data_IF_907802213475
#
_entry.id   IF_907802213475
#
_cell.length_a   1.000
_cell.length_b   1.000
_cell.length_c   1.000
_cell.angle_alpha   90.00
_cell.angle_beta   90.00
_cell.angle_gamma   90.00
#
_symmetry.space_group_name_H-M   'P 1'
#
loop_
_entity.id
_entity.type
_entity.pdbx_description
1 polymer ?
#
# COMPACT_ATOMS: atom_id res chain seq x y z
N UNK A 1 15.13 -13.66 24.40
CA UNK A 1 14.90 -13.00 23.20
C UNK A 1 15.50 -11.58 23.39
N UNK A 2 15.77 -11.06 21.86
CA UNK A 2 16.46 -10.11 21.36
C UNK A 2 16.03 -9.32 20.57
N UNK A 3 15.94 -7.82 20.71
CA UNK A 3 16.01 -7.45 19.30
C UNK A 3 17.14 -6.95 18.33
N UNK A 4 16.69 -7.04 17.41
CA UNK A 4 17.94 -6.99 16.44
C UNK A 4 17.83 -6.15 15.29
N UNK A 5 18.92 -5.43 14.56
CA UNK A 5 18.74 -4.56 13.08
C UNK A 5 19.55 -5.50 12.23
N UNK A 6 18.89 -5.93 11.17
CA UNK A 6 19.36 -6.67 10.13
C UNK A 6 19.08 -5.53 8.54
N UNK A 7 20.43 -5.54 8.31
CA UNK A 7 20.10 -4.32 6.91
C UNK A 7 19.45 -5.33 5.85
N UNK A 8 18.22 -4.72 5.06
CA UNK A 8 17.53 -5.19 4.52
C UNK A 8 17.85 -5.47 2.82
N UNK A 9 18.14 -4.01 2.38
CA UNK A 9 19.01 -3.41 1.16
C UNK A 9 19.38 -1.79 1.75
N UNK A 10 20.16 -1.27 0.39
CA UNK A 10 20.83 0.07 0.40
C UNK A 10 20.04 0.30 -1.16
N UNK A 11 19.68 1.53 -0.50
CA UNK A 11 18.83 1.95 -2.08
C UNK A 11 19.39 3.74 -1.85
N UNK A 12 20.04 4.40 -2.50
CA UNK A 12 20.92 5.46 -2.89
C UNK A 12 21.31 6.06 -1.90
N UNK A 13 22.07 5.18 -1.16
CA UNK A 13 23.20 5.36 0.09
C UNK A 13 22.42 5.12 1.45
N UNK A 14 20.70 5.24 1.08
CA UNK A 14 19.92 4.68 2.50
C UNK A 14 19.88 3.76 2.64
N UNK A 15 20.39 3.73 4.13
CA UNK A 15 20.21 1.48 4.60
C UNK A 15 18.65 2.03 4.97
N UNK A 16 18.08 0.69 4.46
CA UNK A 16 16.60 0.32 5.15
C UNK A 16 16.62 -0.86 5.94
N UNK A 17 16.69 -0.42 7.32
CA UNK A 17 16.89 -1.79 8.27
C UNK A 17 15.56 -2.01 8.25
N UNK A 18 15.38 -3.86 8.67
CA UNK A 18 14.58 -4.44 9.68
C UNK A 18 14.74 -4.91 10.62
N UNK A 19 13.60 -4.82 11.19
CA UNK A 19 13.93 -5.45 13.14
C UNK A 19 13.61 -6.63 13.10
N UNK A 20 14.09 -7.31 13.99
CA UNK A 20 13.71 -8.97 14.32
C UNK A 20 13.48 -8.95 15.86
N UNK A 21 12.77 -9.90 16.19
CA UNK A 21 12.58 -10.23 17.56
C UNK A 21 13.11 -11.69 17.36
N UNK A 22 13.71 -12.03 17.92
CA UNK A 22 14.06 -13.54 18.38
C UNK A 22 13.73 -14.04 19.32
N UNK A 23 12.43 -14.89 19.09
CA UNK A 23 11.84 -15.71 20.14
C UNK A 23 12.78 -17.19 20.26
N UNK A 24 12.81 -17.70 21.74
CA UNK A 24 13.04 -19.02 21.70
C UNK A 24 12.00 -20.19 21.47
N UNK A 25 12.73 -21.06 20.43
CA UNK A 25 12.09 -22.29 20.54
C UNK A 25 11.14 -22.51 21.65
N UNK A 26 11.43 -22.59 23.01
CA UNK A 26 10.26 -22.93 24.22
C UNK A 26 9.25 -22.32 24.73
N UNK A 27 9.69 -20.63 23.91
CA UNK A 27 8.41 -19.42 24.12
C UNK A 27 7.44 -19.97 22.93
N UNK A 28 8.05 -20.78 21.48
CA UNK A 28 7.39 -20.98 20.54
C UNK A 28 6.25 -21.89 20.75
N UNK A 29 6.93 -23.01 21.76
CA UNK A 29 6.45 -24.06 21.85
C UNK A 29 5.52 -23.80 22.70
N UNK A 30 5.79 -23.55 23.69
CA UNK A 30 4.44 -22.87 25.23
C UNK A 30 3.28 -22.37 24.88
N UNK A 31 3.75 -21.38 23.65
CA UNK A 31 2.12 -20.72 23.20
C UNK A 31 1.47 -21.12 21.93
N UNK A 32 2.22 -22.16 21.38
CA UNK A 32 1.41 -23.36 20.88
C UNK A 32 2.06 -23.10 19.18
N UNK A 33 2.74 -21.62 19.00
CA UNK A 33 2.84 -21.38 17.28
C UNK A 33 3.60 -22.21 16.53
N UNK A 34 2.72 -21.85 15.40
CA UNK A 34 3.74 -23.05 14.08
C UNK A 34 3.92 -21.71 13.08
N UNK A 35 5.04 -23.09 12.46
CA UNK A 35 5.35 -21.86 11.21
C UNK A 35 4.75 -21.54 10.42
N UNK A 36 4.61 -20.26 9.66
CA UNK A 36 3.87 -20.24 8.62
C UNK A 36 2.15 -19.56 9.52
N UNK A 37 2.35 -19.33 10.34
CA UNK A 37 1.17 -18.57 11.37
C UNK A 37 0.96 -17.02 11.23
N UNK A 38 0.18 -16.50 10.80
CA UNK A 38 -0.54 -15.49 10.64
C UNK A 38 -0.40 -14.71 12.14
N UNK A 39 0.27 -13.34 12.23
CA UNK A 39 0.43 -13.03 13.62
C UNK A 39 0.03 -11.23 13.45
N UNK A 40 -0.96 -10.71 14.99
CA UNK A 40 -1.16 -9.65 14.78
C UNK A 40 -0.59 -8.88 16.12
N UNK A 41 -0.01 -8.04 15.63
CA UNK A 41 0.34 -6.70 16.77
C UNK A 41 -0.69 -5.82 17.31
N UNK A 42 -0.43 -5.54 18.71
CA UNK A 42 -1.21 -4.50 19.41
C UNK A 42 0.01 -3.78 20.57
N UNK A 43 -0.54 -2.55 20.56
CA UNK A 43 0.31 -1.61 21.46
C UNK A 43 -0.15 -1.17 22.18
N UNK A 44 0.30 -1.36 23.38
CA UNK A 44 -0.16 -1.04 24.29
C UNK A 44 0.72 -0.24 25.45
N UNK A 45 0.49 1.54 25.48
CA UNK A 45 1.78 2.05 26.12
C UNK A 45 3.06 1.71 25.67
N UNK A 46 3.67 1.41 26.03
CA UNK A 46 5.37 0.68 25.71
C UNK A 46 5.45 -0.40 25.61
N UNK A 47 4.45 -1.69 25.78
CA UNK A 47 3.97 -2.98 25.57
C UNK A 47 3.73 -2.91 24.03
N UNK A 48 4.23 -4.30 23.25
CA UNK A 48 4.09 -4.78 22.00
C UNK A 48 3.51 -6.17 22.52
N UNK A 49 2.42 -6.28 22.03
CA UNK A 49 1.83 -7.73 22.43
C UNK A 49 1.50 -8.28 20.98
N UNK A 50 1.70 -9.47 20.87
CA UNK A 50 1.72 -10.45 19.74
C UNK A 50 1.19 -11.33 19.85
N UNK A 51 0.10 -11.76 19.07
CA UNK A 51 -1.03 -12.91 19.03
C UNK A 51 -1.23 -13.33 18.14
N UNK A 52 -1.48 -14.72 17.76
CA UNK A 52 -2.27 -15.61 16.49
C UNK A 52 -3.30 -14.80 15.89
N UNK A 53 -3.49 -14.90 15.09
CA UNK A 53 -4.56 -14.59 14.24
C UNK A 53 -5.84 -15.75 13.59
N UNK A 54 -7.14 -15.27 14.65
CA UNK A 54 -7.74 -16.60 13.90
C UNK A 54 -7.95 -16.86 12.59
N UNK A 55 -8.80 -17.62 11.95
CA UNK A 55 -9.18 -18.07 10.64
C UNK A 55 -10.10 -16.95 10.00
N UNK A 56 -10.72 -16.05 10.88
CA UNK A 56 -11.76 -15.44 10.61
C UNK A 56 -11.50 -13.82 10.60
N UNK A 57 -10.74 -13.37 11.78
CA UNK A 57 -9.70 -12.19 11.54
C UNK A 57 -8.95 -12.32 9.96
N UNK A 58 -8.06 -13.17 9.92
CA UNK A 58 -7.35 -13.30 8.67
C UNK A 58 -8.60 -13.06 7.54
N UNK A 59 -9.59 -14.07 7.34
CA UNK A 59 -10.41 -13.17 6.25
C UNK A 59 -11.06 -11.51 6.18
N UNK A 60 -11.20 -11.17 7.30
CA UNK A 60 -11.63 -9.77 7.72
C UNK A 60 -10.09 -8.96 7.52
N UNK A 61 -9.31 -9.17 7.15
CA UNK A 61 -7.66 -8.24 7.43
C UNK A 61 -7.86 -8.18 5.78
N UNK A 62 -7.99 -9.87 5.07
CA UNK A 62 -7.53 -9.65 3.72
C UNK A 62 -9.05 -8.84 2.83
N UNK A 63 -10.84 -9.08 3.23
CA UNK A 63 -11.44 -8.24 2.93
C UNK A 63 -11.28 -6.98 2.76
N UNK A 64 -10.91 -6.41 4.18
CA UNK A 64 -10.51 -4.85 3.93
C UNK A 64 -9.19 -4.12 3.54
N UNK A 65 -8.61 -5.50 3.38
CA UNK A 65 -7.16 -5.06 2.51
C UNK A 65 -7.90 -5.22 1.01
N UNK A 66 -8.67 -5.59 0.45
CA UNK A 66 -9.60 -5.81 -0.40
C UNK A 66 -10.59 -4.82 -1.25
N UNK A 67 -11.01 -4.19 0.23
CA UNK A 67 -12.07 -3.16 0.36
C UNK A 67 -11.17 -1.38 -0.24
N UNK A 68 -10.05 -1.61 0.12
CA UNK A 68 -8.89 -0.46 -0.65
C UNK A 68 -9.59 -0.38 -2.09
N UNK A 69 -10.44 0.56 -2.95
CA UNK A 69 -10.65 0.71 -4.16
C UNK A 69 -10.41 0.02 -4.84
N UNK A 70 -10.63 -1.21 -5.47
CA UNK A 70 -10.37 -1.95 -6.33
C UNK A 70 -9.44 -1.42 -7.21
N UNK A 71 -8.39 -1.48 -8.13
CA UNK A 71 -7.50 -1.05 -9.34
C UNK A 71 -8.60 -1.28 -10.26
N UNK A 72 -9.52 -2.22 -10.45
CA UNK A 72 -10.27 -1.82 -11.62
C UNK A 72 -11.42 -0.81 -11.53
N UNK A 73 -11.83 -0.44 -10.65
CA UNK A 73 -12.59 0.66 -10.22
C UNK A 73 -11.99 2.04 -10.50
N UNK A 74 -10.87 2.04 -9.55
CA UNK A 74 -9.82 3.21 -9.47
C UNK A 74 -9.96 3.53 -11.46
N UNK A 75 -9.08 2.36 -12.06
CA UNK A 75 -9.01 2.87 -13.67
C UNK A 75 -10.16 3.16 -14.46
N UNK A 76 -11.46 2.64 -13.83
CA UNK A 76 -13.06 3.42 -14.78
C UNK A 76 -13.14 4.44 -14.56
N UNK A 77 -13.07 5.03 -13.33
CA UNK A 77 -13.20 6.19 -12.70
C UNK A 77 -12.48 7.62 -13.42
N UNK A 78 -10.68 6.57 -13.33
CA UNK A 78 -10.08 8.32 -14.10
C UNK A 78 -10.00 7.97 -15.12
N UNK A 79 -10.57 6.67 -16.06
CA UNK A 79 -10.75 6.68 -17.55
C UNK A 79 -12.19 7.22 -18.12
N UNK A 80 -12.96 7.52 -16.92
CA UNK A 80 -14.24 8.49 -17.45
C UNK A 80 -14.07 9.75 -17.07
N UNK A 81 -13.19 10.00 -16.13
CA UNK A 81 -12.83 11.29 -15.51
C UNK A 81 -12.17 12.38 -16.84
N UNK A 82 -11.01 11.27 -17.24
CA UNK A 82 -10.20 11.98 -18.42
C UNK A 82 -10.90 11.67 -19.78
N UNK A 83 -11.55 11.19 -20.34
CA UNK A 83 -12.29 10.95 -21.51
C UNK A 83 -13.41 12.39 -21.48
N UNK A 84 -13.97 12.61 -20.03
CA UNK A 84 -15.02 14.16 -19.89
C UNK A 84 -13.78 15.09 -20.48
N UNK A 85 -12.49 15.29 -19.85
CA UNK A 85 -11.50 16.46 -19.59
C UNK A 85 -10.34 16.25 -20.58
N UNK A 86 -10.53 16.40 -21.37
CA UNK A 86 -9.32 16.33 -22.90
C UNK A 86 -8.29 17.28 -22.50
N UNK A 87 -8.52 18.04 -21.94
CA UNK A 87 -7.36 19.30 -21.64
C UNK A 87 -6.67 18.81 -20.34
N UNK A 88 -6.83 17.45 -19.86
CA UNK A 88 -6.41 16.78 -18.92
C UNK A 88 -6.27 17.53 -17.26
N UNK A 89 -6.07 16.44 -16.37
CA UNK A 89 -6.10 16.83 -15.37
C UNK A 89 -4.88 16.56 -14.04
N UNK A 90 -4.61 17.54 -13.34
CA UNK A 90 -3.42 16.99 -12.67
C UNK A 90 -4.48 16.06 -11.21
N UNK A 91 -3.34 15.21 -11.06
CA UNK A 91 -3.62 14.08 -9.56
C UNK A 91 -4.90 14.92 -8.13
N UNK A 92 -3.86 16.06 -8.39
CA UNK A 92 -5.21 17.04 -7.25
C UNK A 92 -6.20 17.35 -7.73
N UNK A 93 -6.54 17.60 -9.21
CA UNK A 93 -8.09 17.35 -9.02
C UNK A 93 -8.38 16.68 -9.88
N UNK A 94 -8.08 15.31 -9.83
CA UNK A 94 -8.38 14.03 -10.18
C UNK A 94 -9.32 13.07 -8.54
N UNK A 95 -8.31 13.80 -7.59
CA UNK A 95 -8.41 13.64 -6.46
C UNK A 95 -9.67 13.67 -5.69
N UNK A 96 -9.56 15.25 -5.73
CA UNK A 96 -10.62 16.44 -5.59
C UNK A 96 -12.30 16.13 -5.87
N UNK A 97 -12.31 15.47 -7.08
CA UNK A 97 -13.57 15.29 -8.20
C UNK A 97 -14.57 13.91 -7.74
N UNK A 98 -12.99 12.91 -8.00
CA UNK A 98 -13.73 11.39 -7.15
C UNK A 98 -13.21 11.30 -5.91
N UNK A 99 -12.79 11.75 -5.28
CA UNK A 99 -13.04 11.96 -3.63
C UNK A 99 -11.72 11.10 -2.90
N UNK A 100 -11.16 10.36 -4.05
CA UNK A 100 -9.80 9.56 -3.52
C UNK A 100 -9.27 9.39 -2.11
N UNK A 101 -9.56 8.31 -1.83
CA UNK A 101 -9.08 8.83 -0.07
C UNK A 101 -7.74 8.26 -0.13
N UNK A 102 -6.82 8.11 -1.14
CA UNK A 102 -5.21 7.69 -1.09
C UNK A 102 -4.66 9.59 -1.08
N UNK A 103 -3.74 9.89 0.00
CA UNK A 103 -2.75 11.21 -0.44
C UNK A 103 -2.48 11.28 -1.68
N UNK A 104 -1.88 10.19 -2.38
CA UNK A 104 -0.46 10.38 -3.30
C UNK A 104 -1.24 8.88 -4.30
N UNK A 105 -1.11 8.53 -5.79
CA UNK A 105 -1.54 7.83 -6.75
C UNK A 105 -0.33 6.52 -6.30
N UNK A 106 -1.24 5.40 -6.09
CA UNK A 106 0.02 4.14 -6.10
C UNK A 106 0.52 4.14 -7.45
N UNK A 107 1.94 4.05 -7.16
CA UNK A 107 3.19 4.39 -8.71
C UNK A 107 2.69 3.14 -9.37
N UNK A 108 2.31 1.57 -8.66
CA UNK A 108 1.95 0.66 -9.75
C UNK A 108 0.47 1.10 -10.58
N UNK A 109 -0.21 1.82 -9.87
CA UNK A 109 -1.36 1.89 -10.61
C UNK A 109 -1.31 2.60 -11.77
N UNK A 110 -0.45 3.76 -11.48
CA UNK A 110 -0.27 4.39 -12.21
C UNK A 110 0.67 4.05 -14.04
N UNK A 111 1.80 3.23 -13.38
CA UNK A 111 2.10 2.66 -14.60
C UNK A 111 1.36 1.69 -15.30
N UNK A 112 0.24 0.77 -14.49
CA UNK A 112 -0.80 -0.30 -15.34
C UNK A 112 -1.65 1.10 -16.00
N UNK A 113 -2.03 1.85 -15.55
CA UNK A 113 -2.88 3.20 -16.57
C UNK A 113 -2.16 3.35 -17.63
N UNK A 114 -1.09 3.57 -17.40
CA UNK A 114 -0.03 3.99 -18.62
C UNK A 114 0.04 2.76 -20.01
N UNK A 115 -0.32 1.69 -19.16
CA UNK A 115 -0.15 0.46 -20.41
C UNK A 115 -1.83 0.35 -20.84
N UNK A 116 -2.91 -0.04 -19.75
CA UNK A 116 -4.29 -0.47 -19.85
C UNK A 116 -5.34 0.71 -20.60
N UNK A 117 -4.97 2.17 -20.47
CA UNK A 117 -5.79 2.69 -20.89
C UNK A 117 -5.10 4.44 -21.17
N UNK A 118 -3.92 3.79 -22.00
CA UNK A 118 -3.36 4.84 -22.67
C UNK A 118 -2.74 6.23 -21.85
N UNK A 119 -3.01 6.11 -20.48
CA UNK A 119 -2.33 7.19 -19.66
C UNK A 119 -0.99 8.03 -20.32
N UNK A 120 -1.03 9.20 -20.31
CA UNK A 120 -0.26 9.84 -20.67
C UNK A 120 0.55 10.71 -19.27
N UNK A 121 1.42 11.22 -18.96
CA UNK A 121 1.56 12.15 -17.77
C UNK A 121 2.37 13.28 -18.55
N UNK A 122 1.99 14.34 -18.54
CA UNK A 122 2.46 15.64 -19.90
C UNK A 122 3.11 16.49 -18.18
N UNK A 123 4.41 16.81 -18.41
CA UNK A 123 4.98 18.42 -17.44
C UNK A 123 4.54 19.58 -17.53
N UNK A 124 3.44 19.95 -17.42
CA UNK A 124 2.87 21.59 -17.66
C UNK A 124 3.57 22.27 -16.73
N UNK A 125 4.12 23.64 -17.35
CA UNK A 125 4.72 24.45 -16.66
C UNK A 125 4.17 25.19 -15.47
N UNK A 126 2.10 25.98 -16.00
CA UNK A 126 1.82 26.13 -14.45
C UNK A 126 1.04 25.13 -13.37
N UNK A 127 1.07 23.87 -14.32
CA UNK A 127 -0.17 22.99 -13.12
C UNK A 127 0.69 21.67 -12.67
N UNK A 128 2.06 21.52 -13.04
CA UNK A 128 2.79 20.57 -12.51
C UNK A 128 2.23 19.18 -13.48
N UNK A 129 2.44 18.00 -13.30
CA UNK A 129 1.76 17.11 -14.07
C UNK A 129 0.80 17.12 -13.98
N UNK A 130 0.23 16.99 -15.51
CA UNK A 130 -1.06 16.58 -15.79
C UNK A 130 -1.50 15.00 -16.39
N UNK A 131 -2.56 14.36 -16.30
CA UNK A 131 -2.93 13.25 -17.16
C UNK A 131 -3.66 13.42 -18.05
N UNK A 132 -3.51 13.00 -19.19
CA UNK A 132 -4.66 12.43 -20.05
C UNK A 132 -4.13 10.98 -20.70
N UNK A 133 -5.33 11.14 -21.74
CA UNK A 133 -5.25 9.34 -22.23
C UNK A 133 -4.69 10.26 -23.62
N UNK A 134 -3.88 9.32 -24.11
CA UNK A 134 -3.46 8.99 -25.54
C UNK A 134 -4.41 9.75 -26.62
#
# INVERSE_FOLDING_TARGET
>A
MRLQKQLSRVVDNKEYPKWIIVIPPSTIEKIGWKEGEWLKDEIQGKTLIIKSLKNGEIKEILIKKEEKLPYKEFKERIKLLLNKNSSGLTWTDIKKIENFPQKVPNNKWVKKLEEDIQLIRIRDRKRGIVWKLK
#
